data_IF_920822436141
#
_entry.id   IF_920822436141
#
_cell.length_a   1.000
_cell.length_b   1.000
_cell.length_c   1.000
_cell.angle_alpha   90.00
_cell.angle_beta   90.00
_cell.angle_gamma   90.00
#
_symmetry.space_group_name_H-M   'P 1'
#
loop_
_entity.id
_entity.type
_entity.pdbx_description
1 polymer ?
#
# COMPACT_ATOMS: atom_id res chain seq x y z
N UNK A 1 -25.23 38.74 -13.72
CA UNK A 1 -25.41 37.38 -13.73
C UNK A 1 -23.92 36.70 -14.50
N UNK A 2 -23.17 36.67 -13.95
CA UNK A 2 -21.96 35.63 -14.55
C UNK A 2 -22.21 34.43 -13.84
N UNK A 3 -22.42 33.95 -15.14
CA UNK A 3 -22.25 32.25 -14.59
C UNK A 3 -21.02 31.80 -14.27
N UNK A 4 -21.08 30.86 -12.71
CA UNK A 4 -19.56 30.27 -12.43
C UNK A 4 -19.65 29.37 -13.11
N UNK A 5 -18.22 28.87 -13.04
CA UNK A 5 -17.45 28.37 -14.02
C UNK A 5 -17.47 26.45 -13.27
N UNK A 6 -18.69 26.03 -13.63
CA UNK A 6 -18.51 24.44 -13.03
C UNK A 6 -17.26 24.24 -13.23
N UNK A 7 -16.25 24.08 -12.93
CA UNK A 7 -14.70 23.40 -13.11
C UNK A 7 -15.27 21.67 -12.53
N UNK A 8 -15.66 21.49 -14.48
CA UNK A 8 -15.67 19.61 -14.35
C UNK A 8 -14.38 18.96 -13.72
N UNK A 9 -14.82 18.24 -12.50
CA UNK A 9 -14.02 17.07 -11.91
C UNK A 9 -13.11 16.61 -13.15
N UNK A 10 -12.00 16.25 -13.31
CA UNK A 10 -11.01 15.72 -13.61
C UNK A 10 -11.01 13.85 -13.11
N UNK A 11 -11.11 13.17 -14.47
CA UNK A 11 -11.08 11.78 -14.48
C UNK A 11 -10.08 11.21 -13.49
N UNK A 12 -10.54 10.61 -12.32
CA UNK A 12 -9.79 9.54 -11.77
C UNK A 12 -8.09 9.49 -12.87
N UNK A 13 -7.28 9.86 -11.88
CA UNK A 13 -6.05 9.10 -12.45
C UNK A 13 -5.86 7.93 -12.00
N UNK A 14 -4.76 6.84 -12.80
CA UNK A 14 -4.14 5.81 -12.54
C UNK A 14 -3.68 5.90 -10.79
N UNK A 15 -4.77 5.15 -9.71
CA UNK A 15 -4.55 4.78 -8.08
C UNK A 15 -3.96 3.37 -8.07
N UNK A 16 -3.47 3.44 -7.04
CA UNK A 16 -3.60 2.34 -6.47
C UNK A 16 -3.98 1.80 -5.17
N UNK A 17 -4.70 0.48 -5.81
CA UNK A 17 -6.07 0.05 -5.10
C UNK A 17 -4.88 -0.90 -3.62
N UNK A 18 -5.59 -0.22 -2.42
CA UNK A 18 -5.30 -0.99 -0.94
C UNK A 18 -6.17 -0.86 -0.24
N UNK A 19 -6.41 -2.03 0.65
CA UNK A 19 -7.42 -2.37 1.58
C UNK A 19 -6.22 -2.67 3.05
N UNK A 20 -7.50 -2.27 3.92
CA UNK A 20 -6.25 -3.19 5.03
C UNK A 20 -7.84 -3.36 5.94
N UNK A 21 -7.08 -4.65 5.69
CA UNK A 21 -7.89 -5.64 7.02
C UNK A 21 -7.26 -6.25 8.14
N UNK A 22 -8.77 -6.77 9.04
CA UNK A 22 -7.40 -7.38 10.45
C UNK A 22 -7.00 -6.26 11.19
N UNK A 23 -7.45 -5.03 11.25
CA UNK A 23 -6.67 -4.19 12.09
C UNK A 23 -7.04 -4.54 13.58
N UNK A 24 -7.96 -5.43 13.97
CA UNK A 24 -8.45 -5.22 15.45
C UNK A 24 -7.54 -6.60 15.79
N UNK A 25 -6.60 -7.16 14.85
CA UNK A 25 -6.25 -8.86 15.29
C UNK A 25 -4.54 -8.20 15.57
N UNK A 26 -3.54 -9.21 15.90
CA UNK A 26 -2.23 -9.18 16.27
C UNK A 26 -1.60 -9.18 14.79
N UNK A 27 -1.86 -9.83 14.30
CA UNK A 27 -1.60 -10.13 12.39
C UNK A 27 -2.27 -9.13 11.60
N UNK A 28 -1.96 -7.94 11.01
CA UNK A 28 -2.75 -7.64 10.56
C UNK A 28 -2.68 -7.79 8.38
N UNK A 29 -3.62 -7.42 7.71
CA UNK A 29 -3.56 -8.21 6.60
C UNK A 29 -3.82 -6.78 5.19
N UNK A 30 -3.05 -6.46 4.60
CA UNK A 30 -2.87 -5.55 3.15
C UNK A 30 -3.26 -6.21 2.31
N UNK A 31 -4.33 -5.66 1.53
CA UNK A 31 -4.52 -6.66 0.38
C UNK A 31 -4.13 -5.07 -0.75
N UNK A 32 -3.20 -5.35 -1.63
CA UNK A 32 -3.26 -4.05 -2.84
C UNK A 32 -2.79 -4.41 -4.25
N UNK A 33 -2.81 -3.67 -5.33
CA UNK A 33 -2.17 -3.98 -6.56
C UNK A 33 -0.98 -3.65 -6.53
N UNK A 34 -0.11 -4.44 -7.15
CA UNK A 34 1.34 -3.53 -7.42
C UNK A 34 1.24 -2.60 -8.83
N UNK A 35 1.70 -1.43 -8.37
CA UNK A 35 1.67 -0.28 -8.92
C UNK A 35 2.44 -0.75 -10.52
N UNK A 36 3.15 -1.20 -10.58
CA UNK A 36 4.53 -1.55 -11.74
C UNK A 36 4.08 -2.51 -12.65
N UNK A 37 3.12 -3.53 -12.07
CA UNK A 37 2.59 -4.82 -13.15
C UNK A 37 1.24 -5.19 -12.87
N UNK A 38 0.56 -4.47 -11.84
CA UNK A 38 -0.65 -4.74 -11.66
C UNK A 38 -1.35 -6.11 -11.19
N UNK A 39 -0.26 -6.99 -10.34
CA UNK A 39 -0.15 -7.70 -9.56
C UNK A 39 -1.31 -7.89 -8.18
N UNK A 40 -2.48 -8.63 -8.10
CA UNK A 40 -3.19 -8.36 -6.49
C UNK A 40 -1.48 -9.08 -5.61
N UNK A 41 -1.91 -8.59 -5.07
CA UNK A 41 -0.92 -8.76 -3.52
C UNK A 41 -1.88 -9.02 -2.26
N UNK A 42 -1.20 -9.99 -1.62
CA UNK A 42 -1.96 -10.21 -0.15
C UNK A 42 -0.68 -10.20 0.55
N UNK A 43 -0.50 -9.32 1.76
CA UNK A 43 0.53 -8.85 2.73
C UNK A 43 0.50 -9.31 4.48
N UNK A 44 0.92 -10.28 4.51
CA UNK A 44 0.63 -9.71 6.92
C UNK A 44 1.77 -9.55 7.03
N UNK A 45 1.03 -8.91 8.06
CA UNK A 45 2.10 -7.86 8.77
C UNK A 45 2.19 -7.52 10.36
N UNK A 46 2.65 -7.54 11.18
CA UNK A 46 2.52 -7.24 12.51
C UNK A 46 3.68 -6.73 13.55
N UNK A 47 3.36 -6.61 14.79
CA UNK A 47 4.29 -5.63 15.43
C UNK A 47 4.01 -3.85 15.39
N UNK A 48 4.34 -3.39 16.07
CA UNK A 48 4.49 -1.91 16.58
C UNK A 48 4.99 -1.21 15.47
N UNK A 49 5.03 0.21 14.75
CA UNK A 49 6.37 1.15 14.00
C UNK A 49 6.95 0.81 15.32
N UNK A 50 8.84 0.91 14.69
CA UNK A 50 9.91 0.86 14.88
C UNK A 50 10.14 2.09 14.65
N UNK A 51 11.01 2.81 15.81
CA UNK A 51 12.10 4.02 15.81
C UNK A 51 13.24 4.07 15.20
N UNK A 52 13.32 4.92 14.33
CA UNK A 52 14.72 4.65 13.72
C UNK A 52 15.97 5.98 13.31
N UNK A 53 16.60 5.82 12.24
CA UNK A 53 17.37 7.08 12.01
C UNK A 53 17.32 6.96 10.48
N UNK A 54 16.80 8.12 9.69
CA UNK A 54 16.90 8.29 8.90
C UNK A 54 17.67 10.17 8.48
N UNK A 55 18.64 10.04 7.57
CA UNK A 55 19.47 11.03 7.56
C UNK A 55 19.98 12.08 8.90
N UNK A 56 20.00 10.62 9.54
CA UNK A 56 20.64 11.70 10.67
C UNK A 56 19.20 12.64 11.37
N UNK A 57 18.01 12.38 11.56
CA UNK A 57 16.81 12.22 11.82
C UNK A 57 15.94 11.48 12.47
N UNK A 58 15.17 11.25 14.03
CA UNK A 58 14.48 10.80 14.12
C UNK A 58 13.49 10.22 13.15
N UNK A 59 13.05 8.57 13.02
CA UNK A 59 11.87 8.52 11.66
C UNK A 59 11.12 7.18 11.76
N UNK A 60 10.63 7.13 11.61
CA UNK A 60 9.36 5.73 11.71
C UNK A 60 10.42 4.92 10.39
N UNK A 61 10.65 3.72 11.09
CA UNK A 61 11.13 2.54 9.98
C UNK A 61 10.36 2.45 8.88
N UNK A 62 9.82 2.27 7.77
CA UNK A 62 9.20 1.74 6.47
C UNK A 62 9.83 0.59 6.32
N UNK A 63 9.27 -0.64 6.57
CA UNK A 63 9.09 -2.16 5.69
C UNK A 63 8.78 -1.73 4.45
N UNK A 64 10.04 -2.67 3.70
CA UNK A 64 9.22 -2.79 2.25
C UNK A 64 8.35 -3.87 1.82
N UNK A 65 7.33 -3.95 1.19
CA UNK A 65 6.61 -5.41 0.77
C UNK A 65 7.24 -5.11 -0.51
N UNK A 66 8.24 -6.11 -1.32
CA UNK A 66 7.59 -6.59 -2.95
C UNK A 66 7.44 -7.24 -3.30
N UNK A 67 6.77 -6.77 -4.94
CA UNK A 67 5.79 -7.98 -5.19
C UNK A 67 6.51 -9.04 -5.90
N UNK A 68 5.92 -9.85 -5.49
CA UNK A 68 6.50 -11.97 -5.59
C UNK A 68 6.39 -12.00 -7.59
N UNK A 69 5.64 -11.22 -8.17
CA UNK A 69 5.42 -11.55 -9.64
C UNK A 69 6.61 -10.27 -10.57
N UNK A 70 7.34 -9.15 -10.25
CA UNK A 70 7.85 -7.76 -10.85
C UNK A 70 9.00 -7.77 -9.68
N UNK A 71 8.91 -7.98 -8.68
CA UNK A 71 10.21 -7.68 -7.57
C UNK A 71 10.17 -6.33 -7.03
N UNK A 72 9.75 -5.54 -7.51
CA UNK A 72 9.92 -3.94 -7.57
C UNK A 72 9.04 -4.12 -5.85
N UNK A 73 8.66 -2.79 -5.39
CA UNK A 73 8.46 -2.49 -3.79
C UNK A 73 7.44 -2.15 -4.49
N UNK A 74 6.04 -2.89 -3.92
CA UNK A 74 4.63 -2.56 -4.36
C UNK A 74 4.11 -1.82 -3.03
N UNK A 75 4.74 -1.83 -1.66
CA UNK A 75 4.43 -0.91 -0.78
C UNK A 75 5.42 -0.75 0.45
N UNK A 76 4.96 0.33 0.87
CA UNK A 76 6.06 0.97 2.13
C UNK A 76 5.66 0.73 3.56
N UNK A 77 5.11 -0.15 4.43
CA UNK A 77 4.57 0.01 5.35
C UNK A 77 5.39 0.34 6.63
N UNK A 78 4.70 1.09 7.66
CA UNK A 78 4.93 1.57 8.93
C UNK A 78 4.40 0.24 9.81
N UNK A 79 5.25 -0.88 10.34
CA UNK A 79 5.23 -1.83 10.73
C UNK A 79 5.72 -2.21 11.06
N UNK A 80 6.03 -3.28 12.43
CA UNK A 80 7.19 -3.65 12.60
C UNK A 80 8.04 -5.11 11.66
N UNK A 81 7.04 -5.89 10.81
CA UNK A 81 7.49 -6.91 9.98
C UNK A 81 6.57 -7.25 9.52
N UNK A 82 6.76 -7.23 7.76
CA UNK A 82 6.13 -8.29 7.12
C UNK A 82 6.40 -9.81 7.54
N UNK A 83 5.41 -10.24 7.91
CA UNK A 83 5.55 -12.15 7.82
C UNK A 83 5.35 -12.80 6.73
N UNK A 84 4.32 -12.47 5.67
CA UNK A 84 4.47 -13.14 4.41
C UNK A 84 3.76 -12.26 3.27
N UNK A 85 4.48 -12.64 2.05
CA UNK A 85 3.32 -12.00 0.94
C UNK A 85 3.21 -13.00 -0.35
N UNK A 86 1.63 -13.10 -0.76
CA UNK A 86 1.45 -13.73 -1.73
C UNK A 86 0.54 -12.94 -2.50
N UNK A 87 1.41 -13.27 -3.72
CA UNK A 87 0.44 -12.95 -5.69
C UNK A 87 -1.12 -13.52 -5.25
N UNK A 88 -1.93 -12.88 -5.47
CA UNK A 88 -3.42 -13.56 -5.72
C UNK A 88 -3.82 -12.66 -7.23
N UNK A 89 -4.69 -12.59 -7.82
CA UNK A 89 -5.23 -12.38 -9.31
C UNK A 89 -6.37 -10.57 -8.26
N UNK A 90 -6.06 -10.05 -8.98
CA UNK A 90 -6.22 -8.43 -8.54
C UNK A 90 -7.50 -8.84 -8.11
N UNK A 91 -8.13 -7.87 -7.30
CA UNK A 91 -9.44 -7.97 -6.68
C UNK A 91 -10.27 -6.80 -7.24
N UNK A 92 -9.21 -5.88 -8.38
CA UNK A 92 -9.72 -4.93 -8.85
C UNK A 92 -9.91 -4.43 -10.58
N UNK A 93 -9.60 -6.15 -10.63
CA UNK A 93 -9.71 -6.41 -12.06
C UNK A 93 -10.85 -6.96 -12.59
N UNK A 94 -11.96 -6.82 -13.40
CA UNK A 94 -12.81 -7.71 -14.05
C UNK A 94 -12.01 -8.28 -15.28
#
# INVERSE_FOLDING_TARGET
MTKSDEEEELPPERCQHIQFLDCDKQVGRVILECWHCQQGIISEFTGEPVMGEYKGHPSLIQVKVQCPNCEQTAIRLTTGQVVSTTAIPSPWQQ
#
